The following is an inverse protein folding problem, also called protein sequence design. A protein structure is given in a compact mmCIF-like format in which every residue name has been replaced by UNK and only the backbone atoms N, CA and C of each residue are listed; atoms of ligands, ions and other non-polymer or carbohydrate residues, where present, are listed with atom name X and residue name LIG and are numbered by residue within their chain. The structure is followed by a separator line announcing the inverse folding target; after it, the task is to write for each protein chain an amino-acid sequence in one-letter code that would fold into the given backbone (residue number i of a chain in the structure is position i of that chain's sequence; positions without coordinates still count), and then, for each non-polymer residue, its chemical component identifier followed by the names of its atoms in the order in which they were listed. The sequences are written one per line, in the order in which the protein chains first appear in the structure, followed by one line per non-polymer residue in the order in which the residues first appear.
data_IF_799880348227
#
_entry.id   IF_799880348227
#
_cell.length_a   1.000
_cell.length_b   1.000
_cell.length_c   1.000
_cell.angle_alpha   90.00
_cell.angle_beta   90.00
_cell.angle_gamma   90.00
#
_symmetry.space_group_name_H-M   'P 1'
#
loop_
_entity.id
_entity.type
_entity.pdbx_description
1 polymer ?
#
# COMPACT_ATOMS: atom_id res chain seq x y z
N UNK A 1 22.54 27.44 43.72
CA UNK A 1 22.78 27.71 42.57
C UNK A 1 20.66 28.03 41.97
N UNK A 2 20.44 28.77 42.01
CA UNK A 2 19.28 29.17 42.54
C UNK A 2 18.69 29.38 40.62
N UNK A 3 17.80 28.78 40.40
CA UNK A 3 16.58 28.77 39.30
C UNK A 3 15.93 27.59 38.76
N UNK A 4 14.96 27.59 39.15
CA UNK A 4 13.80 26.71 38.98
C UNK A 4 12.74 26.97 40.04
N UNK A 5 11.60 28.05 40.08
CA UNK A 5 10.66 28.41 40.43
C UNK A 5 9.89 29.21 40.35
N UNK A 6 9.31 29.47 39.31
CA UNK A 6 8.40 30.61 38.85
C UNK A 6 7.93 30.43 37.42
N UNK A 7 6.42 29.35 37.22
CA UNK A 7 6.24 29.29 36.10
C UNK A 7 4.96 28.74 36.42
N UNK A 8 3.98 29.56 37.68
CA UNK A 8 2.43 28.50 37.70
C UNK A 8 1.65 29.90 38.50
N UNK A 9 1.23 31.20 38.05
CA UNK A 9 0.86 32.13 38.48
C UNK A 9 0.43 33.38 37.20
N UNK A 10 -0.43 32.90 36.14
CA UNK A 10 -1.23 33.68 35.04
C UNK A 10 -2.34 33.40 34.62
N UNK A 11 -3.40 33.13 35.45
CA UNK A 11 -4.57 33.21 34.75
C UNK A 11 -5.47 33.02 35.75
N UNK A 12 -5.75 34.43 36.75
CA UNK A 12 -7.10 34.69 37.50
C UNK A 12 -7.12 35.55 37.34
N UNK A 13 -8.53 36.51 37.51
CA UNK A 13 -9.45 37.47 37.33
C UNK A 13 -9.53 38.49 35.90
N UNK A 14 -10.52 38.67 35.47
CA UNK A 14 -11.24 39.96 35.60
C UNK A 14 -12.55 38.92 34.65
N UNK A 15 -13.37 39.49 35.56
CA UNK A 15 -14.96 39.84 35.11
C UNK A 15 -15.80 39.69 36.23
N UNK A 16 -15.82 41.04 37.19
CA UNK A 16 -17.07 41.37 37.65
C UNK A 16 -16.95 43.09 37.48
N UNK A 17 -18.26 43.29 36.68
CA UNK A 17 -19.38 44.32 36.64
C UNK A 17 -20.59 43.90 36.29
N UNK A 18 -21.53 44.07 37.18
CA UNK A 18 -23.07 43.68 36.60
C UNK A 18 -23.76 44.81 35.99
N UNK A 19 -24.44 44.46 34.98
CA UNK A 19 -25.76 45.01 34.14
C UNK A 19 -27.23 44.47 34.65
N UNK A 20 -27.71 44.91 34.98
CA UNK A 20 -29.18 44.17 34.87
C UNK A 20 -29.59 44.89 33.37
N UNK A 21 -30.37 43.92 32.65
CA UNK A 21 -31.71 43.93 31.83
C UNK A 21 -31.92 42.46 31.59
N UNK A 22 -32.86 42.55 30.97
CA UNK A 22 -34.10 41.18 30.45
C UNK A 22 -33.78 40.44 29.48
N UNK A 23 -33.91 39.19 28.94
CA UNK A 23 -34.22 39.03 28.77
C UNK A 23 -34.01 38.39 27.15
N UNK A 24 -32.95 37.89 26.72
CA UNK A 24 -33.31 37.11 25.47
C UNK A 24 -32.10 35.64 25.40
N UNK A 25 -32.47 34.52 25.38
CA UNK A 25 -31.97 33.35 25.41
C UNK A 25 -31.58 33.27 23.94
N UNK A 26 -29.48 33.21 23.48
CA UNK A 26 -29.28 32.77 22.11
C UNK A 26 -28.31 32.45 22.54
N UNK A 27 -27.38 31.18 22.95
CA UNK A 27 -26.13 30.45 22.60
C UNK A 27 -26.43 29.74 21.56
N UNK A 28 -24.59 30.48 21.20
CA UNK A 28 -24.17 30.21 20.16
C UNK A 28 -23.02 29.63 20.16
N UNK A 29 -22.89 27.86 20.32
CA UNK A 29 -21.70 27.11 20.25
C UNK A 29 -21.32 27.18 18.83
N UNK A 30 -20.38 28.01 18.61
CA UNK A 30 -19.01 27.65 17.79
C UNK A 30 -18.06 26.10 18.50
N UNK A 31 -18.91 25.18 18.02
CA UNK A 31 -18.05 23.67 18.02
C UNK A 31 -16.98 23.83 16.39
N UNK A 32 -16.10 24.03 16.91
CA UNK A 32 -15.45 23.89 15.65
C UNK A 32 -14.55 22.26 16.28
N UNK A 33 -15.11 21.18 15.13
CA UNK A 33 -14.82 19.94 15.33
C UNK A 33 -13.53 19.90 14.40
N UNK A 34 -12.55 19.92 14.65
CA UNK A 34 -11.04 19.62 14.38
C UNK A 34 -11.34 18.00 14.10
N UNK A 35 -11.55 17.45 12.48
CA UNK A 35 -11.54 15.85 12.27
C UNK A 35 -9.87 15.67 12.02
N UNK A 36 -9.25 15.38 13.29
CA UNK A 36 -7.95 14.24 13.16
C UNK A 36 -8.23 13.64 12.21
N UNK A 37 -7.44 13.84 10.98
CA UNK A 37 -7.11 12.51 10.15
C UNK A 37 -6.72 11.31 10.88
N UNK A 38 -7.43 10.33 11.03
CA UNK A 38 -6.01 9.57 11.52
C UNK A 38 -5.72 8.64 10.14
N UNK A 39 -4.70 8.48 10.03
CA UNK A 39 -3.74 7.73 9.28
C UNK A 39 -3.74 6.47 9.53
N UNK A 40 -4.08 5.28 8.46
CA UNK A 40 -4.09 3.86 8.74
C UNK A 40 -3.09 3.53 9.00
N UNK A 41 -3.14 3.07 10.60
CA UNK A 41 -1.79 1.98 10.73
C UNK A 41 -1.49 0.75 9.89
N UNK A 42 -0.14 1.24 9.30
CA UNK A 42 -0.17 -0.04 8.82
C UNK A 42 -0.16 -1.67 9.56
N UNK A 43 -0.74 -2.96 8.75
CA UNK A 43 -0.82 -3.52 9.24
C UNK A 43 0.72 -4.43 9.56
N UNK A 44 0.12 -5.12 10.43
CA UNK A 44 1.90 -5.98 11.03
C UNK A 44 2.34 -6.85 10.34
N UNK A 45 3.42 -6.85 10.13
CA UNK A 45 4.36 -7.83 9.03
C UNK A 45 4.34 -9.47 9.79
N UNK A 46 4.54 -9.32 10.85
CA UNK A 46 4.00 -10.59 11.52
C UNK A 46 3.70 -9.91 13.16
N UNK A 47 3.04 -11.05 13.91
CA UNK A 47 2.73 -11.01 15.09
C UNK A 47 3.32 -12.52 15.80
N UNK A 48 3.95 -12.61 16.71
CA UNK A 48 4.25 -13.95 17.69
C UNK A 48 4.20 -13.74 18.92
N UNK A 49 3.41 -14.01 19.83
CA UNK A 49 3.34 -13.65 21.18
C UNK A 49 3.32 -12.95 21.85
N UNK A 50 2.43 -12.04 20.88
CA UNK A 50 2.42 -10.48 21.92
C UNK A 50 3.47 -9.75 21.18
N UNK A 51 4.11 -9.99 20.66
CA UNK A 51 5.29 -9.18 19.20
C UNK A 51 4.88 -9.52 18.73
N UNK A 52 4.36 -7.56 17.59
CA UNK A 52 4.26 -7.24 16.90
C UNK A 52 5.22 -6.32 15.84
N UNK A 53 5.58 -7.21 14.59
CA UNK A 53 6.33 -6.28 13.48
C UNK A 53 6.25 -5.41 12.54
N UNK A 54 7.09 -4.65 12.42
CA UNK A 54 7.00 -3.80 11.20
C UNK A 54 8.17 -3.50 10.01
N UNK A 55 7.53 -3.08 8.92
CA UNK A 55 8.98 -2.66 8.24
C UNK A 55 9.00 -0.90 8.48
N UNK A 56 10.12 -0.60 9.10
CA UNK A 56 10.49 1.05 8.90
C UNK A 56 9.81 1.73 8.21
N UNK A 57 9.51 3.15 7.58
CA UNK A 57 9.19 3.60 6.36
C UNK A 57 10.20 4.34 5.92
N UNK A 58 10.93 3.94 4.55
CA UNK A 58 12.29 5.18 4.05
C UNK A 58 12.72 6.15 4.36
N UNK A 59 11.62 7.13 4.93
CA UNK A 59 11.33 8.20 5.28
C UNK A 59 11.88 8.85 6.86
N UNK A 60 12.21 7.63 7.50
CA UNK A 60 12.55 7.45 8.49
C UNK A 60 14.13 7.91 8.30
N UNK A 61 14.80 7.53 7.39
CA UNK A 61 16.18 7.41 7.03
C UNK A 61 17.27 5.89 7.29
N UNK A 62 16.44 4.80 7.82
CA UNK A 62 16.64 4.31 8.39
C UNK A 62 16.02 3.09 7.68
N UNK A 63 16.71 1.71 6.89
CA UNK A 63 15.98 0.85 6.08
C UNK A 63 16.40 -0.34 6.95
N UNK A 64 14.92 -0.61 7.56
CA UNK A 64 14.73 -1.70 8.50
C UNK A 64 13.49 -2.31 8.88
N UNK A 65 13.53 -3.01 9.93
CA UNK A 65 12.36 -3.48 10.77
C UNK A 65 12.21 -3.11 12.22
N UNK A 66 11.24 -3.17 13.27
CA UNK A 66 10.75 -2.42 14.04
C UNK A 66 9.94 -3.68 14.87
N UNK A 67 10.24 -4.19 15.74
CA UNK A 67 9.05 -5.02 16.37
C UNK A 67 8.87 -4.11 17.69
N UNK A 68 7.82 -4.49 18.08
CA UNK A 68 7.34 -4.16 19.07
C UNK A 68 6.23 -5.08 20.34
N UNK A 69 6.05 -4.39 21.65
CA UNK A 69 5.40 -5.20 22.57
C UNK A 69 4.95 -4.11 23.57
N UNK A 70 3.56 -4.42 23.80
CA UNK A 70 2.74 -3.42 24.78
C UNK A 70 3.24 -3.78 26.25
N UNK A 71 3.80 -2.69 27.09
CA UNK A 71 3.92 -3.10 28.17
C UNK A 71 2.88 -2.31 29.31
N UNK A 72 2.54 -1.51 28.70
CA UNK A 72 0.88 -0.77 29.48
C UNK A 72 0.21 -0.05 28.39
N UNK A 73 -0.86 0.08 29.01
CA UNK A 73 -1.99 0.81 27.74
C UNK A 73 -1.34 2.32 27.05
N UNK A 74 -0.35 3.21 27.36
CA UNK A 74 0.23 3.91 26.73
C UNK A 74 1.83 4.11 26.47
N UNK A 75 2.29 2.65 26.63
CA UNK A 75 3.61 2.61 26.69
C UNK A 75 4.02 0.83 25.80
N UNK A 76 5.11 1.19 25.21
CA UNK A 76 5.70 -0.20 24.04
C UNK A 76 6.57 -0.25 24.09
N UNK A 77 7.70 -1.43 24.23
CA UNK A 77 8.93 -1.79 24.65
C UNK A 77 8.97 -1.79 22.63
N UNK A 78 10.39 -1.74 22.20
CA UNK A 78 10.62 -1.81 20.78
C UNK A 78 12.23 -2.32 20.49
N UNK A 79 12.12 -3.21 19.70
CA UNK A 79 13.45 -3.65 19.39
C UNK A 79 13.55 -3.42 17.84
N UNK A 80 14.67 -2.79 17.28
CA UNK A 80 14.60 -2.11 15.74
C UNK A 80 16.04 -3.04 15.59
N UNK A 81 16.08 -3.05 14.17
CA UNK A 81 17.31 -3.40 13.43
C UNK A 81 17.10 -3.09 11.79
N UNK A 82 18.33 -2.47 11.78
CA UNK A 82 18.91 -1.89 10.85
C UNK A 82 19.49 -2.91 9.87
N UNK A 83 19.30 -2.56 8.19
CA UNK A 83 20.43 -3.36 7.12
C UNK A 83 21.66 -3.32 7.49
N UNK A 84 21.92 -2.67 8.17
CA UNK A 84 23.33 -2.41 8.54
C UNK A 84 23.85 -3.78 9.70
N UNK A 85 22.88 -4.44 10.57
CA UNK A 85 22.74 -4.98 11.41
C UNK A 85 22.77 -4.59 12.54
N UNK A 86 22.49 -3.64 13.02
CA UNK A 86 22.39 -2.58 14.18
C UNK A 86 21.39 -3.45 14.94
N UNK A 87 21.40 -3.64 16.24
CA UNK A 87 20.32 -3.50 17.00
C UNK A 87 19.93 -2.50 18.35
N UNK A 88 18.89 -2.18 17.94
CA UNK A 88 18.53 -1.02 19.08
C UNK A 88 17.32 -1.31 20.20
N UNK A 89 17.30 -0.96 21.11
CA UNK A 89 16.28 -1.47 21.99
C UNK A 89 16.14 0.11 22.71
N UNK A 90 14.70 0.22 23.04
CA UNK A 90 14.08 1.23 23.22
C UNK A 90 11.83 1.02 23.87
N UNK A 91 12.31 2.58 24.46
CA UNK A 91 10.84 2.72 24.61
C UNK A 91 9.91 3.63 23.98
N UNK A 92 9.04 2.94 23.31
CA UNK A 92 7.84 4.73 23.07
C UNK A 92 6.77 5.07 23.98
N UNK A 93 6.47 5.85 24.23
CA UNK A 93 5.08 6.48 25.05
C UNK A 93 4.69 7.69 24.13
N UNK A 94 3.52 7.70 24.16
CA UNK A 94 2.48 8.59 23.00
C UNK A 94 2.88 9.98 23.88
N UNK A 95 2.82 9.82 25.37
CA UNK A 95 2.60 10.66 26.18
C UNK A 95 3.75 11.91 26.66
N UNK A 96 4.90 11.17 25.66
CA UNK A 96 6.47 11.49 26.15
C UNK A 96 6.60 12.88 24.84
N UNK A 97 6.85 14.61 25.51
CA UNK A 97 7.23 15.00 24.69
C UNK A 97 8.82 15.23 25.15
N UNK A 98 9.56 14.38 24.01
CA UNK A 98 10.79 14.45 24.21
C UNK A 98 11.61 15.13 23.09
N UNK A 99 12.98 15.92 23.19
CA UNK A 99 13.38 16.33 21.98
C UNK A 99 14.74 15.74 21.19
N UNK A 100 14.28 15.75 19.91
CA UNK A 100 15.31 15.25 19.27
C UNK A 100 16.96 15.18 19.14
N UNK A 101 17.16 16.37 19.96
CA UNK A 101 18.49 16.26 20.45
C UNK A 101 18.62 16.13 21.44
N UNK A 102 18.34 15.38 22.29
CA UNK A 102 18.36 15.08 23.53
C UNK A 102 19.23 13.51 23.86
N UNK A 103 20.27 13.91 24.37
CA UNK A 103 21.03 12.55 24.69
C UNK A 103 20.61 11.90 25.63
N UNK A 104 20.83 10.52 25.68
CA UNK A 104 20.44 9.72 26.85
C UNK A 104 21.13 9.19 27.11
N UNK A 105 21.30 8.96 28.78
CA UNK A 105 22.04 7.78 29.38
C UNK A 105 21.36 6.56 30.08
N UNK A 106 21.30 5.62 29.80
CA UNK A 106 20.48 4.17 29.76
C UNK A 106 21.43 3.07 30.52
N UNK A 107 20.75 2.49 31.20
CA UNK A 107 21.78 1.08 31.61
C UNK A 107 20.68 0.14 31.40
N UNK A 108 21.18 -1.33 31.10
CA UNK A 108 19.68 -2.58 30.76
C UNK A 108 20.63 -3.32 31.09
N UNK A 109 19.99 -4.29 31.92
CA UNK A 109 20.38 -5.65 32.69
C UNK A 109 19.31 -6.68 32.22
N UNK A 110 20.23 -7.91 31.84
CA UNK A 110 19.28 -9.15 31.61
C UNK A 110 19.52 -10.07 32.55
N UNK A 111 18.32 -10.61 33.19
CA UNK A 111 18.10 -11.48 34.32
C UNK A 111 18.17 -11.13 35.62
N UNK A 112 19.39 -11.71 35.82
CA UNK A 112 20.49 -11.20 36.86
C UNK A 112 21.75 -10.53 36.81
N UNK A 113 22.31 -10.42 35.18
CA UNK A 113 23.08 -10.19 34.98
C UNK A 113 23.78 -8.85 35.47
N UNK A 114 24.68 -7.85 35.43
CA UNK A 114 25.03 -6.51 35.48
C UNK A 114 24.07 -5.94 34.59
N UNK A 115 24.45 -4.58 34.97
CA UNK A 115 23.64 -3.81 34.36
C UNK A 115 24.85 -3.23 32.97
N UNK A 116 24.65 -2.72 31.72
CA UNK A 116 25.75 -2.56 30.50
C UNK A 116 25.03 -1.28 30.33
N UNK A 117 26.11 -0.45 30.38
CA UNK A 117 25.32 0.81 30.15
C UNK A 117 25.19 0.87 29.01
N UNK A 118 24.54 2.13 28.17
CA UNK A 118 23.64 2.52 26.83
C UNK A 118 23.81 4.01 26.19
N UNK A 119 24.10 4.48 25.37
CA UNK A 119 23.72 5.50 24.87
C UNK A 119 22.61 5.61 24.16
N UNK A 120 21.84 6.84 24.40
CA UNK A 120 20.13 6.59 23.77
C UNK A 120 20.52 7.79 23.24
N UNK A 121 19.46 8.03 22.25
CA UNK A 121 19.11 9.26 21.45
C UNK A 121 17.68 9.24 20.85
N UNK A 122 16.86 10.37 20.26
CA UNK A 122 15.48 10.66 20.14
C UNK A 122 15.22 10.97 18.72
N UNK A 123 15.01 9.52 18.05
CA UNK A 123 14.83 9.76 16.78
C UNK A 123 13.40 10.30 16.33
N UNK A 124 11.93 10.25 16.98
CA UNK A 124 11.07 11.45 17.15
C UNK A 124 10.77 11.50 18.47
N UNK A 125 9.47 12.33 18.59
CA UNK A 125 8.70 12.48 19.53
C UNK A 125 7.93 11.02 20.21
N UNK A 126 8.24 11.14 21.36
CA UNK A 126 7.77 9.77 22.49
C UNK A 126 8.40 8.64 21.95
N UNK A 127 9.82 8.33 21.38
CA UNK A 127 10.42 7.17 21.32
C UNK A 127 12.10 7.58 21.80
N UNK A 128 12.56 6.83 22.87
CA UNK A 128 13.64 6.50 22.84
C UNK A 128 14.44 4.95 22.41
N UNK A 129 15.11 5.38 21.66
CA UNK A 129 16.45 4.37 21.61
C UNK A 129 17.78 4.54 21.65
N UNK A 130 18.45 3.51 22.59
CA UNK A 130 19.36 2.71 23.01
C UNK A 130 20.25 1.87 22.53
N UNK A 131 21.87 2.75 22.34
CA UNK A 131 22.66 1.71 21.41
C UNK A 131 23.65 0.94 22.30
N UNK A 132 24.10 -0.07 22.03
CA UNK A 132 25.23 -1.06 22.61
C UNK A 132 26.30 -0.42 21.93
N UNK A 133 27.85 -0.33 22.09
CA UNK A 133 29.21 -0.73 21.44
C UNK A 133 29.16 -1.85 21.26
N UNK A 134 28.68 -3.04 22.37
CA UNK A 134 28.79 -4.55 22.46
C UNK A 134 27.47 -5.00 21.65
N UNK A 135 27.01 -4.62 19.82
CA UNK A 135 25.73 -4.88 19.85
C UNK A 135 25.55 -6.31 19.54
N UNK A 136 26.55 -7.13 19.52
CA UNK A 136 26.33 -8.61 19.16
C UNK A 136 25.50 -9.40 20.18
N UNK A 137 26.45 -8.74 21.24
CA UNK A 137 26.67 -9.30 22.79
C UNK A 137 25.09 -8.91 23.37
N UNK A 138 24.41 -7.75 23.20
CA UNK A 138 23.20 -7.22 23.53
C UNK A 138 22.21 -8.16 22.94
N UNK A 139 22.69 -8.42 21.70
CA UNK A 139 21.20 -9.24 21.18
C UNK A 139 21.46 -10.83 21.13
N UNK A 140 22.53 -11.47 21.73
CA UNK A 140 22.56 -12.75 21.83
C UNK A 140 21.54 -12.67 23.69
N UNK A 141 21.99 -11.87 24.52
CA UNK A 141 21.52 -11.64 25.87
C UNK A 141 19.87 -11.37 25.70
N UNK A 142 19.60 -10.54 24.91
CA UNK A 142 18.18 -10.52 24.29
C UNK A 142 17.34 -11.72 24.26
N UNK A 143 18.15 -12.46 23.40
CA UNK A 143 17.48 -13.48 22.85
C UNK A 143 17.05 -14.70 23.52
N UNK A 144 18.39 -15.20 25.09
CA UNK A 144 18.43 -15.75 25.85
C UNK A 144 17.92 -15.83 27.02
N UNK A 145 17.54 -14.24 27.56
CA UNK A 145 17.03 -14.05 28.76
C UNK A 145 15.33 -13.99 28.79
N UNK A 146 15.00 -14.07 30.03
CA UNK A 146 13.37 -14.32 30.73
C UNK A 146 12.75 -12.67 30.54
N UNK A 147 14.00 -11.88 31.90
CA UNK A 147 14.14 -10.81 31.87
C UNK A 147 14.47 -9.67 31.29
N UNK A 148 14.08 -8.10 30.97
CA UNK A 148 15.18 -6.94 30.57
C UNK A 148 14.64 -6.11 31.78
N UNK A 149 15.63 -4.92 32.14
CA UNK A 149 15.96 -4.47 32.98
C UNK A 149 16.35 -3.10 32.44
N UNK A 150 15.62 -1.89 32.04
CA UNK A 150 16.25 -0.78 31.59
C UNK A 150 16.10 0.30 32.79
N UNK A 151 17.11 1.31 32.72
CA UNK A 151 17.00 1.96 33.42
C UNK A 151 17.64 3.44 32.69
N UNK A 152 16.81 4.61 32.79
CA UNK A 152 17.73 5.65 32.13
C UNK A 152 16.83 6.85 32.45
N UNK A 153 17.31 7.97 33.14
CA UNK A 153 17.23 9.45 33.30
C UNK A 153 15.94 8.99 34.83
N UNK A 154 16.71 8.27 36.00
CA UNK A 154 15.88 7.96 37.18
C UNK A 154 14.80 6.90 36.80
N UNK A 155 14.49 6.64 35.72
CA UNK A 155 13.58 5.40 35.71
C UNK A 155 13.69 4.31 35.08
N UNK A 156 12.79 3.31 35.97
CA UNK A 156 13.12 1.70 35.75
C UNK A 156 12.08 1.50 35.40
N UNK A 157 12.20 0.30 33.94
CA UNK A 157 11.39 -0.30 33.25
C UNK A 157 11.88 -2.08 33.56
N UNK A 158 10.82 -2.80 33.67
CA UNK A 158 10.87 -4.44 33.83
C UNK A 158 9.95 -4.70 32.39
N UNK A 159 10.50 -5.68 31.58
CA UNK A 159 10.06 -6.44 30.25
C UNK A 159 10.06 -8.16 30.53
N UNK A 160 8.83 -8.31 30.39
CA UNK A 160 8.83 -10.11 30.21
C UNK A 160 9.57 -10.53 28.18
N UNK A 161 10.50 -11.36 27.83
CA UNK A 161 11.15 -11.63 26.96
C UNK A 161 10.56 -12.42 26.88
N UNK A 162 9.69 -13.23 26.78
CA UNK A 162 9.14 -14.64 26.53
C UNK A 162 8.54 -14.35 24.77
N UNK A 163 8.75 -15.44 24.78
CA UNK A 163 9.36 -14.99 22.89
C UNK A 163 9.99 -14.31 22.29
N UNK A 164 11.45 -13.73 22.81
CA UNK A 164 11.87 -12.58 21.98
C UNK A 164 12.70 -13.56 20.89
N UNK A 165 13.47 -14.69 21.48
CA UNK A 165 14.31 -15.53 20.49
C UNK A 165 13.58 -15.32 18.67
N UNK A 166 12.53 -15.68 18.72
CA UNK A 166 11.54 -16.46 18.05
C UNK A 166 11.31 -14.79 16.78
N UNK A 167 10.74 -14.21 17.80
CA UNK A 167 10.28 -12.52 17.09
C UNK A 167 11.97 -11.54 16.77
N UNK A 168 13.30 -12.30 17.08
CA UNK A 168 14.21 -11.63 16.28
C UNK A 168 14.51 -12.59 15.20
N UNK A 169 14.02 -13.75 15.38
CA UNK A 169 14.33 -14.28 13.49
C UNK A 169 13.05 -13.86 12.79
N UNK A 170 12.09 -13.34 13.06
CA UNK A 170 10.67 -13.02 12.05
C UNK A 170 11.23 -11.44 11.64
N UNK A 171 11.67 -10.71 12.92
CA UNK A 171 12.77 -9.43 12.64
C UNK A 171 13.58 -9.07 11.34
N UNK A 172 14.61 -10.40 11.82
CA UNK A 172 15.84 -10.37 10.84
C UNK A 172 15.26 -11.18 9.53
N UNK A 173 14.25 -11.82 8.93
CA UNK A 173 13.34 -11.88 7.84
C UNK A 173 12.73 -10.76 7.45
N UNK A 174 12.37 -10.16 7.98
CA UNK A 174 11.88 -8.55 7.52
C UNK A 174 12.67 -7.40 7.51
N UNK A 175 14.14 -7.59 8.15
CA UNK A 175 15.23 -6.87 7.56
C UNK A 175 15.53 -7.06 5.97
N UNK A 176 15.61 -8.65 5.83
CA UNK A 176 16.01 -9.11 4.53
C UNK A 176 15.26 -8.92 3.57
N UNK A 177 13.65 -8.97 4.07
CA UNK A 177 13.13 -8.76 2.97
C UNK A 177 13.04 -7.20 2.58
N UNK A 178 13.16 -6.20 3.47
CA UNK A 178 13.00 -4.57 3.32
C UNK A 178 14.45 -4.41 2.37
N UNK A 179 15.61 -5.21 2.77
CA UNK A 179 16.69 -5.00 1.85
C UNK A 179 16.70 -5.53 0.17
N UNK A 180 15.99 -6.48 -0.03
CA UNK A 180 15.71 -7.01 -1.02
C UNK A 180 14.83 -5.95 -2.01
N UNK A 181 13.69 -5.44 -1.79
CA UNK A 181 12.62 -4.15 -1.96
C UNK A 181 13.64 -3.42 -2.60
N UNK A 182 14.41 -2.42 -1.45
CA UNK A 182 15.16 -1.42 -1.42
C UNK A 182 16.41 -1.76 -2.68
N UNK A 183 16.89 -2.83 -3.07
CA UNK A 183 17.74 -3.06 -3.90
C UNK A 183 17.26 -3.24 -5.57
N UNK A 184 16.07 -3.94 -5.15
CA UNK A 184 15.32 -4.02 -6.45
C UNK A 184 14.97 -2.77 -6.78
N UNK A 185 14.31 -1.75 -6.45
CA UNK A 185 14.15 -0.38 -6.54
C UNK A 185 15.08 0.25 -7.33
N UNK A 186 16.15 0.30 -6.45
CA UNK A 186 17.64 1.08 -6.70
C UNK A 186 17.72 0.58 -8.42
N UNK A 187 18.20 -0.93 -8.58
CA UNK A 187 18.36 -1.80 -9.79
C UNK A 187 17.08 -0.99 -11.11
N UNK A 188 15.86 -1.19 -10.37
CA UNK A 188 14.83 -0.64 -11.57
C UNK A 188 15.01 1.50 -12.15
N UNK A 189 15.36 1.58 -10.82
CA UNK A 189 16.01 3.20 -11.27
C UNK A 189 17.34 3.57 -12.13
N UNK A 190 18.23 2.07 -11.74
CA UNK A 190 19.63 2.33 -12.64
C UNK A 190 19.02 1.85 -13.97
N UNK A 191 18.31 0.81 -14.27
CA UNK A 191 17.52 -0.02 -15.55
C UNK A 191 17.22 1.53 -16.34
N UNK A 192 16.40 2.03 -15.64
CA UNK A 192 15.52 3.00 -16.69
C UNK A 192 16.67 4.54 -16.87
N UNK A 193 17.85 4.46 -15.95
CA UNK A 193 18.56 5.34 -16.44
C UNK A 193 19.13 5.68 -17.85
N UNK A 194 19.92 3.37 -17.68
CA UNK A 194 20.47 3.04 -18.83
C UNK A 194 19.64 3.38 -19.96
N UNK A 195 18.51 2.99 -19.94
CA UNK A 195 17.58 2.93 -21.46
C UNK A 195 17.58 4.02 -22.13
N UNK A 196 17.76 5.90 -21.44
CA UNK A 196 17.57 6.92 -22.15
C UNK A 196 18.44 7.25 -23.40
N UNK A 197 19.96 5.69 -23.92
CA UNK A 197 20.82 6.29 -24.93
C UNK A 197 20.32 5.24 -26.08
N UNK A 198 19.57 4.20 -25.86
CA UNK A 198 19.71 3.41 -26.69
C UNK A 198 18.28 3.70 -27.89
N UNK A 199 18.53 3.73 -29.13
CA UNK A 199 17.45 4.19 -30.15
C UNK A 199 16.51 2.92 -30.03
N UNK A 200 15.28 3.24 -29.53
CA UNK A 200 14.27 2.15 -29.45
C UNK A 200 14.08 1.03 -30.73
N UNK A 201 14.32 0.06 -30.18
CA UNK A 201 14.39 -1.18 -31.27
C UNK A 201 12.69 -1.15 -31.54
N UNK A 202 12.70 -0.92 -33.09
CA UNK A 202 11.56 -0.60 -33.68
C UNK A 202 10.20 -2.07 -32.91
N UNK A 203 9.29 -1.16 -31.91
CA UNK A 203 8.98 -2.35 -31.53
C UNK A 203 7.90 -3.53 -32.43
N UNK A 204 8.68 -4.68 -32.47
CA UNK A 204 7.99 -6.32 -33.07
C UNK A 204 6.97 -6.26 -32.26
N UNK A 205 5.86 -6.25 -32.95
CA UNK A 205 4.23 -6.16 -32.45
C UNK A 205 4.42 -8.29 -31.68
N UNK A 206 4.05 -7.75 -30.20
CA UNK A 206 4.13 -9.33 -29.19
C UNK A 206 3.47 -10.07 -30.59
N UNK A 207 4.73 -11.30 -30.53
CA UNK A 207 4.67 -12.25 -31.67
C UNK A 207 3.21 -13.70 -31.31
N UNK A 208 2.17 -13.53 -31.90
CA UNK A 208 0.93 -14.64 -31.79
C UNK A 208 1.39 -15.75 -31.50
N UNK A 209 0.83 -16.43 -30.29
CA UNK A 209 1.49 -17.71 -29.50
C UNK A 209 1.07 -18.92 -30.89
N UNK A 210 0.52 -18.70 -32.18
CA UNK A 210 0.20 -19.32 -33.02
C UNK A 210 0.52 -20.69 -33.18
N UNK A 211 1.88 -20.76 -32.96
CA UNK A 211 3.09 -22.46 -33.17
C UNK A 211 2.92 -23.12 -31.83
N UNK A 212 2.97 -22.69 -31.03
CA UNK A 212 2.26 -23.81 -29.55
C UNK A 212 1.20 -23.90 -30.12
N UNK A 213 1.42 -26.02 -29.82
CA UNK A 213 0.50 -27.23 -30.39
C UNK A 213 0.29 -28.05 -29.13
N UNK A 214 -1.12 -28.17 -28.18
CA UNK A 214 -0.89 -28.95 -27.43
C UNK A 214 -0.36 -30.63 -27.68
N UNK A 215 0.14 -31.26 -26.99
CA UNK A 215 1.00 -32.47 -27.15
C UNK A 215 2.40 -32.44 -27.64
N UNK A 216 3.03 -31.10 -27.73
CA UNK A 216 4.11 -31.14 -28.31
C UNK A 216 5.30 -31.47 -27.03
N UNK A 217 6.67 -31.65 -27.35
CA UNK A 217 7.46 -31.75 -25.95
C UNK A 217 7.80 -30.22 -25.46
N UNK A 218 8.05 -30.13 -24.20
CA UNK A 218 7.96 -28.72 -23.57
C UNK A 218 9.48 -28.41 -24.08
N UNK A 219 10.20 -29.01 -24.04
CA UNK A 219 11.59 -28.39 -24.98
C UNK A 219 11.53 -27.69 -26.34
N UNK A 220 10.57 -27.72 -27.27
CA UNK A 220 10.21 -27.68 -28.11
C UNK A 220 9.53 -26.29 -27.96
N UNK A 221 8.27 -25.98 -27.20
CA UNK A 221 7.76 -25.18 -26.86
C UNK A 221 8.72 -23.94 -25.92
N UNK A 222 9.38 -24.44 -25.79
CA UNK A 222 10.35 -23.29 -24.39
C UNK A 222 11.44 -22.38 -25.87
N UNK A 223 11.82 -23.41 -26.72
CA UNK A 223 12.68 -23.35 -27.68
C UNK A 223 12.11 -22.03 -28.44
N UNK A 224 10.86 -22.50 -29.01
CA UNK A 224 9.53 -21.38 -29.83
C UNK A 224 9.52 -20.05 -29.02
N UNK A 225 9.26 -20.47 -27.62
CA UNK A 225 8.92 -19.44 -26.84
C UNK A 225 10.18 -18.26 -26.45
N UNK A 226 11.21 -18.47 -26.36
CA UNK A 226 12.30 -17.87 -26.06
C UNK A 226 12.55 -17.61 -27.58
N UNK A 227 12.62 -17.72 -28.71
CA UNK A 227 12.46 -17.27 -30.20
C UNK A 227 11.66 -16.27 -30.38
N UNK A 228 10.48 -16.58 -29.98
CA UNK A 228 9.27 -15.40 -29.84
C UNK A 228 9.38 -14.29 -28.80
N UNK A 229 10.75 -14.47 -28.20
CA UNK A 229 10.85 -12.69 -27.23
C UNK A 229 10.40 -13.19 -26.06
N UNK A 230 9.67 -13.99 -25.46
CA UNK A 230 8.93 -14.37 -24.55
C UNK A 230 10.77 -14.85 -23.50
N UNK A 231 10.58 -14.67 -22.23
CA UNK A 231 11.82 -14.42 -21.46
C UNK A 231 11.62 -15.27 -19.98
N UNK A 232 11.97 -16.70 -19.63
CA UNK A 232 12.42 -17.53 -18.44
C UNK A 232 12.00 -16.71 -17.69
N UNK A 233 10.81 -16.57 -16.44
CA UNK A 233 10.45 -16.28 -15.51
C UNK A 233 11.56 -17.07 -14.16
N UNK A 234 12.53 -16.25 -13.85
CA UNK A 234 13.76 -17.43 -13.06
C UNK A 234 12.93 -17.39 -11.39
N UNK A 235 12.52 -18.77 -11.35
CA UNK A 235 11.70 -18.85 -10.27
C UNK A 235 13.17 -19.50 -8.88
N UNK A 236 13.48 -18.11 -8.36
CA UNK A 236 14.41 -18.74 -7.27
C UNK A 236 14.05 -19.69 -6.36
N UNK A 237 14.81 -21.00 -5.90
CA UNK A 237 14.27 -21.92 -4.75
C UNK A 237 13.64 -21.50 -3.56
N UNK A 238 12.79 -22.07 -3.15
CA UNK A 238 11.93 -21.99 -2.13
C UNK A 238 12.47 -22.95 -0.97
N UNK A 239 12.51 -23.15 0.19
CA UNK A 239 13.08 -23.70 1.07
C UNK A 239 11.93 -24.84 1.14
N UNK A 240 10.71 -24.02 1.01
CA UNK A 240 9.62 -25.37 0.37
C UNK A 240 9.53 -26.15 -0.52
N UNK A 241 10.24 -25.64 -1.55
CA UNK A 241 10.59 -26.77 -3.11
C UNK A 241 10.35 -28.25 -2.67
N UNK A 242 9.51 -29.00 -3.43
CA UNK A 242 9.73 -30.18 -3.16
C UNK A 242 11.18 -30.54 -4.05
N UNK A 243 11.42 -31.54 -3.56
CA UNK A 243 12.85 -32.40 -4.14
C UNK A 243 12.72 -32.88 -5.27
N UNK A 244 11.61 -32.89 -6.05
CA UNK A 244 11.58 -33.02 -7.54
C UNK A 244 11.13 -31.67 -8.26
N UNK A 245 10.68 -30.70 -7.84
CA UNK A 245 11.24 -29.28 -8.68
C UNK A 245 12.90 -28.98 -8.60
N UNK A 246 13.41 -29.40 -7.31
CA UNK A 246 14.61 -29.10 -7.63
C UNK A 246 15.91 -30.31 -8.47
N UNK A 247 15.36 -31.59 -8.61
CA UNK A 247 15.95 -32.99 -9.46
C UNK A 247 15.47 -31.75 -11.03
N UNK A 248 14.40 -31.48 -11.04
CA UNK A 248 14.32 -31.42 -12.63
C UNK A 248 14.66 -30.03 -13.08
N UNK A 249 14.79 -28.80 -11.79
CA UNK A 249 15.45 -27.92 -12.45
C UNK A 249 16.48 -27.57 -12.33
N UNK A 250 17.56 -28.77 -11.79
CA UNK A 250 19.36 -29.43 -11.90
C UNK A 250 19.37 -29.99 -13.17
N UNK A 251 18.76 -31.20 -13.09
CA UNK A 251 18.71 -32.64 -14.18
C UNK A 251 18.62 -31.72 -15.70
N UNK A 252 17.35 -30.92 -16.28
CA UNK A 252 17.04 -30.49 -16.89
C UNK A 252 17.15 -29.25 -17.12
N UNK A 253 17.77 -28.46 -16.60
CA UNK A 253 18.01 -26.95 -16.99
C UNK A 253 16.66 -25.87 -17.30
N UNK A 254 15.72 -25.91 -16.47
CA UNK A 254 14.44 -25.39 -16.35
C UNK A 254 14.17 -24.61 -15.41
N UNK A 255 15.08 -23.50 -15.35
CA UNK A 255 14.77 -22.06 -14.92
C UNK A 255 13.48 -21.38 -14.19
N UNK A 256 12.92 -21.88 -15.04
CA UNK A 256 11.29 -21.73 -15.27
C UNK A 256 10.69 -22.16 -14.57
N UNK A 257 10.69 -23.10 -14.42
CA UNK A 257 9.52 -24.35 -13.48
C UNK A 257 9.00 -23.59 -12.62
N UNK A 258 8.08 -23.36 -12.09
CA UNK A 258 7.18 -23.04 -11.09
C UNK A 258 6.69 -24.01 -10.02
N UNK A 259 6.25 -24.81 -10.43
CA UNK A 259 5.89 -26.18 -9.77
C UNK A 259 5.24 -27.23 -10.26
N UNK A 260 5.43 -28.58 -9.82
CA UNK A 260 4.62 -29.98 -9.68
C UNK A 260 4.12 -30.09 -9.16
N UNK A 261 2.92 -30.86 -9.31
CA UNK A 261 2.16 -31.47 -8.54
C UNK A 261 2.18 -32.79 -7.70
N UNK A 262 3.16 -33.21 -7.83
CA UNK A 262 3.95 -34.05 -6.77
C UNK A 262 3.14 -35.81 -6.92
N UNK A 263 1.96 -35.88 -8.23
CA UNK A 263 0.71 -36.93 -7.81
C UNK A 263 1.28 -38.15 -9.03
N UNK A 264 2.40 -38.23 -9.50
CA UNK A 264 3.28 -38.87 -10.28
C UNK A 264 2.58 -39.07 -11.79
N UNK A 265 1.50 -37.56 -12.06
CA UNK A 265 1.28 -37.59 -13.17
C UNK A 265 1.78 -36.52 -13.85
N UNK A 266 3.03 -35.74 -13.57
CA UNK A 266 3.95 -34.92 -14.16
C UNK A 266 3.40 -33.70 -15.11
N UNK A 267 2.28 -33.26 -13.84
CA UNK A 267 1.85 -32.04 -14.01
C UNK A 267 2.72 -30.83 -13.61
N UNK A 268 3.47 -29.89 -14.35
CA UNK A 268 4.27 -29.20 -14.14
C UNK A 268 4.17 -27.57 -14.81
N UNK A 269 4.10 -26.37 -13.95
CA UNK A 269 3.83 -25.62 -14.27
C UNK A 269 5.11 -24.35 -14.36
N UNK A 270 5.36 -23.52 -16.09
CA UNK A 270 6.84 -22.81 -16.47
C UNK A 270 6.04 -21.54 -16.24
N UNK A 271 6.90 -20.69 -15.82
CA UNK A 271 6.27 -19.27 -16.30
C UNK A 271 7.58 -18.41 -17.52
N UNK A 272 6.76 -17.34 -17.53
CA UNK A 272 7.46 -16.52 -18.98
C UNK A 272 6.51 -15.39 -18.72
N UNK A 273 7.54 -14.36 -19.30
CA UNK A 273 6.98 -13.00 -19.47
C UNK A 273 7.83 -12.45 -20.83
N UNK A 274 6.96 -11.54 -21.39
CA UNK A 274 7.13 -10.83 -22.47
C UNK A 274 7.70 -9.64 -22.55
N UNK A 275 8.44 -8.74 -23.37
CA UNK A 275 8.50 -7.31 -23.36
C UNK A 275 7.86 -6.16 -22.65
N UNK A 276 6.54 -6.63 -22.71
CA UNK A 276 5.24 -5.78 -22.55
C UNK A 276 5.07 -5.82 -21.13
N UNK A 277 5.37 -6.95 -20.64
CA UNK A 277 5.34 -7.48 -19.17
C UNK A 277 4.25 -8.10 -19.06
N UNK A 278 3.71 -8.73 -19.73
CA UNK A 278 2.45 -9.87 -19.62
C UNK A 278 2.91 -11.23 -19.04
N UNK A 279 2.68 -11.91 -18.86
CA UNK A 279 2.88 -13.39 -18.18
C UNK A 279 2.20 -14.52 -19.14
N UNK A 280 2.95 -15.42 -18.81
CA UNK A 280 2.51 -16.80 -20.11
C UNK A 280 2.76 -18.04 -18.68
N UNK A 281 1.81 -18.98 -18.37
CA UNK A 281 1.96 -19.96 -17.68
C UNK A 281 1.97 -21.09 -18.22
N UNK A 282 2.71 -22.07 -18.89
CA UNK A 282 2.66 -23.09 -19.42
C UNK A 282 2.54 -24.14 -18.53
N UNK A 283 1.58 -25.09 -18.80
CA UNK A 283 1.24 -26.62 -18.00
C UNK A 283 1.81 -27.63 -18.55
N UNK A 284 2.46 -28.46 -18.65
CA UNK A 284 2.73 -29.62 -18.77
C UNK A 284 2.37 -31.17 -18.25
N UNK A 285 2.04 -32.09 -18.86
CA UNK A 285 1.85 -33.37 -18.07
C UNK A 285 2.84 -34.41 -19.06
N UNK A 286 2.97 -35.72 -17.92
CA UNK A 286 3.99 -37.11 -18.15
C UNK A 286 5.73 -36.46 -17.59
N UNK A 287 5.61 -37.47 -16.97
CA UNK A 287 6.80 -37.24 -16.06
C UNK A 287 8.47 -37.16 -16.59
N UNK A 288 9.04 -37.77 -17.10
CA UNK A 288 10.16 -37.61 -17.90
C UNK A 288 10.46 -36.80 -19.38
N UNK A 289 8.81 -36.71 -19.99
CA UNK A 289 8.79 -35.87 -21.52
C UNK A 289 8.26 -34.91 -21.16
N UNK A 290 8.11 -34.44 -20.42
CA UNK A 290 7.32 -33.40 -20.36
C UNK A 290 6.64 -32.29 -21.14
N UNK A 291 5.03 -33.71 -21.65
CA UNK A 291 4.54 -32.45 -22.93
C UNK A 291 3.30 -31.66 -22.90
N UNK A 292 3.76 -30.73 -23.28
CA UNK A 292 2.53 -29.44 -23.21
C UNK A 292 1.57 -30.01 -23.17
N UNK A 293 0.25 -29.51 -21.92
CA UNK A 293 -0.76 -29.42 -22.21
C UNK A 293 -1.70 -28.53 -22.36
N UNK A 294 -1.43 -27.11 -21.62
CA UNK A 294 -2.09 -26.17 -21.55
C UNK A 294 -1.63 -24.86 -21.62
N UNK A 295 -2.27 -23.54 -21.81
CA UNK A 295 -0.93 -22.91 -21.53
C UNK A 295 -1.92 -21.48 -21.20
N UNK A 296 -2.08 -20.17 -21.12
CA UNK A 296 -3.01 -19.21 -20.53
C UNK A 296 -1.94 -17.82 -20.41
N UNK A 297 -2.11 -16.68 -21.11
CA UNK A 297 -1.71 -15.70 -21.28
C UNK A 297 -2.25 -15.32 -19.85
N UNK A 298 -1.48 -15.23 -18.82
CA UNK A 298 -2.15 -14.20 -17.35
C UNK A 298 -1.73 -12.89 -18.09
N UNK A 299 -3.10 -12.64 -17.95
CA UNK A 299 -3.54 -10.88 -18.66
C UNK A 299 -3.00 -10.46 -17.18
N UNK A 300 -1.71 -9.77 -16.67
CA UNK A 300 -1.20 -9.06 -15.80
C UNK A 300 -2.08 -8.82 -14.55
N UNK A 301 -2.63 -9.39 -13.58
CA UNK A 301 -3.47 -9.28 -12.58
C UNK A 301 -2.57 -8.59 -11.55
N UNK A 302 -2.86 -7.05 -11.78
CA UNK A 302 -1.81 -5.95 -11.80
C UNK A 302 -0.64 -6.38 -10.43
N UNK A 303 -0.10 -6.23 -10.39
CA UNK A 303 1.00 -6.51 -9.13
C UNK A 303 0.30 -5.90 -7.60
N UNK A 304 0.18 -6.91 -6.83
CA UNK A 304 -0.09 -6.41 -5.16
C UNK A 304 -0.41 -4.95 -4.80
N UNK A 305 0.42 -3.67 -5.78
CA UNK A 305 -0.09 -2.54 -5.74
C UNK A 305 -1.30 -1.99 -6.23
N UNK A 306 -1.87 -3.01 -6.97
CA UNK A 306 -3.35 -2.83 -7.70
C UNK A 306 -4.44 -3.63 -7.07
N UNK A 307 -3.98 -4.80 -6.15
CA UNK A 307 -4.90 -4.89 -4.96
C UNK A 307 -5.09 -4.25 -3.86
N UNK A 308 -4.29 -2.80 -4.16
CA UNK A 308 -5.28 -1.55 -2.93
C UNK A 308 -5.67 -0.29 -3.89
N UNK A 309 -6.30 -0.41 -4.85
CA UNK A 309 -6.87 0.39 -6.06
C UNK A 309 -7.99 0.62 -6.27
N UNK A 310 -9.27 1.56 -6.40
CA UNK A 310 -10.02 1.50 -6.97
C UNK A 310 -10.50 1.34 -8.45
N UNK A 311 -10.77 0.29 -9.04
CA UNK A 311 -10.56 0.21 -10.46
C UNK A 311 -11.80 0.72 -11.12
N UNK A 312 -12.03 1.63 -12.10
CA UNK A 312 -13.23 2.15 -12.62
C UNK A 312 -13.55 1.08 -13.67
N UNK A 313 -14.70 0.30 -14.47
CA UNK A 313 -15.00 -0.27 -15.26
C UNK A 313 -16.48 0.87 -15.82
N UNK A 314 -16.60 0.17 -17.04
CA UNK A 314 -17.76 1.42 -17.46
C UNK A 314 -19.71 1.01 -16.46
N UNK A 315 -19.63 -0.04 -16.09
CA UNK A 315 -21.13 -0.12 -15.03
C UNK A 315 -20.82 -0.09 -13.69
N UNK A 316 -19.20 -0.46 -13.19
CA UNK A 316 -18.84 -0.83 -12.05
C UNK A 316 -18.05 -0.06 -11.44
N UNK A 317 -17.46 0.21 -9.93
CA UNK A 317 -16.13 0.17 -9.27
C UNK A 317 -16.10 -1.17 -8.68
N UNK A 318 -14.54 -1.46 -9.04
CA UNK A 318 -13.91 -2.66 -8.33
C UNK A 318 -12.97 -2.47 -7.16
N UNK A 319 -12.74 -2.79 -5.62
CA UNK A 319 -12.45 -2.60 -4.58
C UNK A 319 -11.24 -3.77 -4.50
N UNK A 320 -9.99 -3.86 -4.82
CA UNK A 320 -8.66 -4.38 -5.33
C UNK A 320 -8.64 -5.45 -4.23
N UNK A 321 -8.40 -5.07 -2.61
CA UNK A 321 -7.97 -6.05 -2.07
C UNK A 321 -9.17 -6.94 -1.14
N UNK A 322 -10.42 -7.19 -1.31
CA UNK A 322 -11.46 -7.89 -1.24
C UNK A 322 -12.63 -8.40 -2.11
N UNK A 323 -11.99 -7.79 -3.43
CA UNK A 323 -12.96 -7.72 -4.45
C UNK A 323 -14.51 -6.80 -4.17
N UNK A 324 -14.84 -6.18 -3.34
CA UNK A 324 -15.74 -5.26 -3.24
C UNK A 324 -16.15 -4.79 -4.25
N UNK A 325 -17.02 -4.85 -5.06
CA UNK A 325 -17.71 -4.08 -5.94
C UNK A 325 -19.61 -3.41 -5.99
N UNK A 326 -19.41 -2.34 -6.30
CA UNK A 326 -20.85 -1.42 -6.50
C UNK A 326 -21.14 -1.31 -8.29
N UNK A 327 -22.35 -1.68 -8.53
CA UNK A 327 -22.64 -1.57 -9.87
C UNK A 327 -23.70 -0.17 -10.10
N UNK A 328 -23.87 0.46 -11.26
CA UNK A 328 -24.87 1.15 -11.94
C UNK A 328 -26.10 0.46 -12.37
N UNK A 329 -27.31 1.02 -11.14
CA UNK A 329 -28.48 0.20 -11.37
C UNK A 329 -28.94 -0.96 -10.16
N UNK A 330 -27.46 -1.26 -9.27
CA UNK A 330 -28.25 -2.16 -8.59
C UNK A 330 -28.91 -1.50 -7.41
N UNK A 331 -29.58 -2.24 -6.80
CA UNK A 331 -30.43 -2.13 -5.94
C UNK A 331 -29.43 -2.35 -4.45
N UNK A 332 -28.91 -1.04 -4.12
CA UNK A 332 -28.08 -1.35 -2.52
C UNK A 332 -28.20 -0.21 -1.78
N UNK A 333 -29.14 -0.58 -0.72
CA UNK A 333 -29.53 0.16 0.27
C UNK A 333 -28.30 0.81 1.28
N UNK A 334 -28.30 2.04 1.56
CA UNK A 334 -27.23 2.17 2.18
C UNK A 334 -26.52 1.46 4.04
N UNK A 335 -28.00 0.70 4.29
CA UNK A 335 -27.78 -0.71 5.32
C UNK A 335 -26.66 -1.78 4.73
N UNK A 336 -27.18 -2.01 3.58
CA UNK A 336 -26.33 -2.71 2.89
C UNK A 336 -25.13 -2.37 2.45
N UNK A 337 -24.94 -0.84 2.14
CA UNK A 337 -23.44 -0.49 1.77
C UNK A 337 -22.55 -0.62 2.98
N UNK A 338 -23.21 -0.01 4.58
CA UNK A 338 -22.23 -0.12 5.32
C UNK A 338 -21.93 -1.43 6.08
N UNK A 339 -22.82 -2.85 5.32
CA UNK A 339 -22.34 -4.08 5.59
C UNK A 339 -21.15 -4.54 4.40
N UNK A 340 -21.46 -4.26 3.33
CA UNK A 340 -20.68 -5.05 2.63
C UNK A 340 -19.28 -4.17 2.34
N UNK A 341 -19.13 -2.83 2.60
CA UNK A 341 -18.10 -1.66 3.27
C UNK A 341 -17.47 -1.95 4.98
N UNK A 342 -17.65 -2.69 5.18
CA UNK A 342 -17.81 -2.62 6.85
C UNK A 342 -16.23 -2.68 7.36
N UNK A 343 -15.34 -2.68 6.44
CA UNK A 343 -13.63 -1.84 6.69
C UNK A 343 -13.48 -0.56 6.40
N UNK A 344 -14.78 0.64 5.90
CA UNK A 344 -14.84 1.36 5.07
C UNK A 344 -15.52 2.50 6.45
N UNK A 345 -15.25 3.78 6.43
CA UNK A 345 -15.92 4.89 6.70
C UNK A 345 -16.80 5.26 5.61
N UNK A 346 -18.75 4.59 5.94
CA UNK A 346 -19.69 4.92 4.77
C UNK A 346 -20.97 6.17 5.45
N UNK A 347 -20.45 7.09 5.05
CA UNK A 347 -21.31 8.71 5.41
C UNK A 347 -22.24 8.70 4.36
N UNK A 348 -23.71 8.66 4.67
CA UNK A 348 -24.72 9.01 3.99
C UNK A 348 -25.29 10.34 4.20
N UNK A 349 -25.53 11.15 3.64
CA UNK A 349 -25.93 12.99 3.45
C UNK A 349 -27.36 12.73 2.33
N UNK A 350 -28.04 13.65 2.64
CA UNK A 350 -28.95 14.39 1.84
C UNK A 350 -29.35 15.59 2.01
N UNK A 351 -28.80 16.58 0.65
CA UNK A 351 -28.68 17.39 0.85
C UNK A 351 -29.37 18.12 -0.59
N UNK A 352 -29.10 19.77 -0.88
CA UNK A 352 -29.65 20.33 -2.08
C UNK A 352 -28.60 19.54 -3.44
N UNK A 353 -27.52 19.53 -2.88
CA UNK A 353 -26.07 19.47 -4.08
C UNK A 353 -26.51 17.78 -4.81
N UNK A 354 -26.90 16.72 -3.52
CA UNK A 354 -27.37 15.35 -4.09
C UNK A 354 -28.42 14.98 -3.70
N UNK A 355 -29.02 14.36 -3.81
CA UNK A 355 -30.64 14.06 -3.23
C UNK A 355 -30.48 13.14 -2.19
N UNK A 356 -29.89 11.82 -2.20
CA UNK A 356 -28.99 11.16 -1.71
C UNK A 356 -27.36 10.45 -1.51
N UNK A 357 -26.84 10.85 -0.99
CA UNK A 357 -25.85 10.25 -1.64
C UNK A 357 -24.54 9.45 -0.22
N UNK A 358 -23.90 8.53 -0.66
CA UNK A 358 -23.30 7.86 0.43
C UNK A 358 -21.62 8.47 -0.01
N UNK A 359 -20.94 8.73 0.77
CA UNK A 359 -19.37 9.11 0.82
C UNK A 359 -18.73 7.44 1.64
N UNK A 360 -17.86 6.61 0.55
CA UNK A 360 -17.19 5.67 1.23
C UNK A 360 -15.72 6.07 1.09
N UNK A 361 -15.52 6.03 2.47
CA UNK A 361 -13.62 6.48 2.42
C UNK A 361 -12.78 5.32 3.25
N UNK A 362 -11.55 5.01 2.75
CA UNK A 362 -10.65 3.60 3.31
C UNK A 362 -9.70 3.91 3.16
N UNK A 363 -9.00 2.63 3.52
CA UNK A 363 -7.56 2.83 3.48
C UNK A 363 -6.72 2.52 2.08
N UNK A 364 -7.96 2.36 1.15
CA UNK A 364 -7.72 2.00 -0.40
C UNK A 364 -8.01 2.95 -1.12
N UNK A 365 -8.44 4.41 -0.64
CA UNK A 365 -9.10 5.43 -1.09
C UNK A 365 -10.71 5.64 -1.02
N UNK A 366 -10.80 6.15 -1.29
CA UNK A 366 -12.18 6.79 -1.34
C UNK A 366 -13.16 7.56 -2.67
N UNK A 367 -14.32 7.13 -2.17
CA UNK A 367 -15.45 7.05 -3.44
C UNK A 367 -16.72 8.06 -3.29
N UNK A 368 -17.49 8.64 -3.97
CA UNK A 368 -19.05 8.93 -3.98
C UNK A 368 -19.78 8.10 -4.52
N UNK A 369 -21.14 7.70 -4.19
CA UNK A 369 -22.16 7.07 -4.38
C UNK A 369 -23.76 7.53 -4.65
N UNK A 370 -23.92 8.03 -6.01
CA UNK A 370 -25.74 8.86 -5.56
C UNK A 370 -26.28 7.95 -5.82
N UNK A 371 -27.60 7.98 -5.31
CA UNK A 371 -28.91 7.05 -5.42
C UNK A 371 -30.08 7.54 -6.42
N UNK A 372 -30.87 7.20 -6.11
CA UNK A 372 -31.71 7.23 -6.65
C UNK A 372 -33.19 7.71 -5.16
N UNK A 373 -34.08 8.36 -5.42
CA UNK A 373 -34.90 9.07 -4.78
C UNK A 373 -35.29 8.23 -3.45
N UNK A 374 -35.10 7.25 -3.57
CA UNK A 374 -35.58 5.88 -2.73
C UNK A 374 -34.50 5.85 -1.95
N UNK A 375 -33.21 6.23 -1.92
CA UNK A 375 -32.05 6.10 -0.90
C UNK A 375 -31.58 3.91 -1.35
N UNK A 376 -31.90 3.91 -2.41
CA UNK A 376 -31.84 2.13 -2.97
C UNK A 376 -30.72 1.66 -3.92
N UNK A 377 -31.36 2.51 -4.99
CA UNK A 377 -30.61 2.10 -6.34
C UNK A 377 -29.12 2.83 -6.74
N UNK A 378 -28.30 2.60 -6.97
CA UNK A 378 -27.16 3.44 -7.23
C UNK A 378 -27.20 4.32 -8.62
N UNK A 379 -27.34 5.09 -8.63
CA UNK A 379 -27.41 5.61 -10.58
C UNK A 379 -26.23 6.75 -10.55
N UNK A 380 -25.19 6.97 -10.01
CA UNK A 380 -24.09 7.22 -9.92
C UNK A 380 -23.34 6.78 -9.10
N UNK A 381 -21.39 7.33 -9.44
CA UNK A 381 -20.42 6.79 -8.69
C UNK A 381 -19.39 7.17 -9.09
N UNK A 382 -18.64 8.56 -8.30
CA UNK A 382 -17.89 8.98 -8.45
C UNK A 382 -16.69 8.57 -8.00
N UNK A 383 -15.11 9.55 -8.10
CA UNK A 383 -14.36 9.44 -7.23
C UNK A 383 -12.95 10.27 -7.50
N UNK A 384 -12.36 10.86 -6.94
CA UNK A 384 -11.46 12.08 -7.03
C UNK A 384 -10.15 11.69 -6.51
N UNK A 385 -10.16 10.35 -6.02
CA UNK A 385 -8.89 9.69 -5.39
C UNK A 385 -7.86 9.14 -6.14
N UNK A 386 -6.25 9.52 -5.48
CA UNK A 386 -5.59 9.57 -6.14
C UNK A 386 -5.10 8.30 -6.70
N UNK A 387 -5.52 7.28 -5.79
CA UNK A 387 -5.64 5.54 -6.01
C UNK A 387 -6.84 4.97 -7.03
N UNK A 388 -7.52 6.11 -7.61
CA UNK A 388 -8.48 5.47 -8.46
C UNK A 388 -7.60 5.30 -10.08
N UNK A 389 -8.52 4.59 -10.53
CA UNK A 389 -7.89 4.14 -12.11
C UNK A 389 -8.54 3.45 -12.69
N UNK A 390 -8.63 3.14 -14.21
CA UNK A 390 -9.59 2.66 -14.51
C UNK A 390 -9.03 1.05 -15.42
N UNK A 391 -9.67 0.52 -16.42
CA UNK A 391 -9.16 -0.83 -16.99
C UNK A 391 -7.85 -0.66 -18.05
N UNK A 392 -7.54 0.23 -18.23
CA UNK A 392 -6.91 1.13 -19.32
C UNK A 392 -5.05 1.87 -18.47
N UNK A 393 -5.31 1.38 -16.72
CA UNK A 393 -3.86 2.31 -16.37
C UNK A 393 -4.59 3.67 -16.06
N UNK A 394 -5.22 4.71 -16.61
CA UNK A 394 -5.68 5.79 -16.67
C UNK A 394 -5.82 6.04 -14.98
N UNK A 395 -5.40 6.93 -14.50
CA UNK A 395 -5.05 7.34 -12.98
C UNK A 395 -5.32 8.79 -12.74
N UNK A 396 -5.39 8.80 -11.44
CA UNK A 396 -5.10 10.54 -10.90
C UNK A 396 -4.37 11.22 -12.02
N UNK A 397 -4.40 12.18 -12.07
CA UNK A 397 -2.81 13.36 -12.42
C UNK A 397 -2.21 12.69 -13.90
N UNK A 398 -2.52 11.75 -14.26
CA UNK A 398 -2.04 11.48 -16.03
C UNK A 398 -2.77 12.54 -16.56
N UNK A 399 -1.95 13.01 -18.48
CA UNK A 399 -2.40 13.00 -19.38
C UNK A 399 -3.81 13.23 -19.63
N UNK A 400 -4.78 13.95 -19.60
CA UNK A 400 -6.64 13.51 -20.20
C UNK A 400 -6.04 13.18 -21.55
N UNK A 401 -5.46 13.56 -22.43
CA UNK A 401 -5.13 13.34 -23.62
C UNK A 401 -5.15 12.08 -24.05
N UNK A 402 -4.20 11.08 -23.18
CA UNK A 402 -3.97 9.67 -23.43
C UNK A 402 -5.24 9.11 -22.95
N UNK A 403 -6.13 9.58 -22.11
CA UNK A 403 -7.20 8.40 -21.63
C UNK A 403 -8.50 8.88 -23.16
N UNK A 404 -8.42 10.04 -23.38
CA UNK A 404 -9.94 10.51 -24.22
C UNK A 404 -9.50 10.66 -25.53
N UNK A 405 -7.78 11.49 -26.20
CA UNK A 405 -7.46 11.64 -27.17
C UNK A 405 -7.47 12.84 -27.23
N UNK A 406 -7.19 13.64 -28.60
CA UNK A 406 -7.05 15.31 -28.27
C UNK A 406 -8.52 15.97 -28.25
N UNK A 407 -9.39 15.16 -29.45
CA UNK A 407 -10.63 15.62 -29.09
C UNK A 407 -11.41 14.86 -28.59
N UNK A 408 -12.44 15.14 -27.41
CA UNK A 408 -13.73 14.31 -26.79
C UNK A 408 -14.95 15.16 -26.60
N UNK A 409 -15.49 14.34 -26.51
CA UNK A 409 -17.02 15.26 -25.72
C UNK A 409 -16.73 15.33 -24.44
N UNK A 410 -17.19 16.81 -23.88
CA UNK A 410 -17.00 16.83 -22.60
C UNK A 410 -18.55 17.71 -21.95
N UNK A 411 -18.94 17.17 -21.07
CA UNK A 411 -19.70 18.25 -19.97
C UNK A 411 -19.36 19.27 -19.13
N UNK A 412 -19.56 20.21 -19.37
CA UNK A 412 -18.99 21.58 -18.54
C UNK A 412 -20.09 21.93 -17.31
N UNK A 413 -20.39 21.20 -16.69
CA UNK A 413 -21.68 21.34 -15.36
C UNK A 413 -20.94 21.81 -14.41
N UNK A 414 -21.10 21.11 -12.93
CA UNK A 414 -20.39 22.00 -11.95
C UNK A 414 -19.27 21.44 -11.77
N UNK A 415 -19.20 20.08 -12.57
CA UNK A 415 -17.00 20.04 -12.30
C UNK A 415 -17.19 19.15 -14.30
N UNK A 416 -16.19 20.08 -14.91
CA UNK A 416 -16.01 19.10 -16.19
C UNK A 416 -15.71 17.63 -16.45
N UNK A 417 -16.49 17.63 -17.07
CA UNK A 417 -16.38 15.64 -17.68
C UNK A 417 -16.14 15.15 -18.66
N UNK A 418 -15.29 14.70 -19.50
CA UNK A 418 -15.27 13.88 -20.52
C UNK A 418 -15.26 12.08 -20.74
N UNK A 419 -15.84 11.73 -21.84
CA UNK A 419 -16.19 10.75 -21.68
C UNK A 419 -15.29 10.03 -22.12
N UNK A 420 -15.09 8.35 -21.85
CA UNK A 420 -14.35 7.83 -22.26
C UNK A 420 -14.34 6.90 -24.10
N UNK A 421 -13.46 6.91 -24.30
CA UNK A 421 -13.78 6.43 -26.02
C UNK A 421 -13.64 5.21 -25.94
N UNK A 422 -13.41 4.21 -25.12
CA UNK A 422 -12.61 2.75 -24.90
C UNK A 422 -13.94 2.50 -23.85
N UNK A 423 -14.34 2.96 -22.74
CA UNK A 423 -15.03 2.28 -21.82
C UNK A 423 -15.96 2.92 -21.82
N UNK A 424 -17.02 2.54 -22.22
CA UNK A 424 -18.65 2.84 -22.40
C UNK A 424 -19.07 3.15 -20.79
N UNK A 425 -19.61 3.98 -20.38
CA UNK A 425 -20.14 4.52 -19.50
C UNK A 425 -19.24 4.98 -18.54
N UNK A 426 -18.42 5.32 -18.85
CA UNK A 426 -16.87 6.14 -17.92
C UNK A 426 -17.09 7.63 -18.37
N UNK A 427 -16.50 8.48 -17.65
CA UNK A 427 -15.90 9.89 -17.59
C UNK A 427 -14.93 10.20 -16.94
N UNK A 428 -14.12 10.80 -17.48
CA UNK A 428 -13.04 11.43 -16.58
C UNK A 428 -13.32 13.01 -15.88
N UNK A 429 -13.06 12.67 -14.87
CA UNK A 429 -13.05 14.40 -13.93
C UNK A 429 -12.33 14.96 -14.75
N UNK A 430 -11.98 16.39 -15.05
CA UNK A 430 -10.54 16.99 -15.34
C UNK A 430 -10.34 17.73 -14.17
N UNK A 431 -9.35 17.59 -13.79
CA UNK A 431 -8.86 18.29 -12.53
C UNK A 431 -8.55 20.26 -13.03
N UNK A 432 -8.73 20.56 -12.12
CA UNK A 432 -8.88 22.32 -12.44
C UNK A 432 -7.35 22.74 -11.74
N UNK A 433 -6.74 23.03 -12.84
CA UNK A 433 -5.14 23.53 -12.78
C UNK A 433 -5.46 24.96 -13.45
N UNK A 434 -4.62 25.59 -12.42
CA UNK A 434 -4.33 27.13 -13.14
C UNK A 434 -3.99 27.37 -14.20
N UNK A 435 -4.50 28.06 -15.32
CA UNK A 435 -4.29 28.10 -16.33
C UNK A 435 -4.27 27.10 -17.70
N UNK A 436 -5.16 25.91 -16.85
CA UNK A 436 -4.99 24.76 -17.72
C UNK A 436 -6.86 25.29 -18.77
N UNK A 437 -6.74 25.69 -19.72
CA UNK A 437 -7.85 26.24 -20.19
C UNK A 437 -8.30 25.15 -21.28
N UNK A 438 -9.58 24.56 -21.44
CA UNK A 438 -10.15 23.35 -22.44
C UNK A 438 -10.74 24.45 -23.36
N UNK A 439 -10.25 24.64 -24.25
CA UNK A 439 -11.69 25.15 -25.77
C UNK A 439 -12.55 24.33 -26.44
N UNK A 440 -13.84 24.85 -25.79
CA UNK A 440 -15.01 24.02 -26.38
C UNK A 440 -15.61 24.62 -27.64
N UNK A 441 -15.84 24.06 -29.02
CA UNK A 441 -16.24 25.03 -30.07
C UNK A 441 -17.35 24.06 -30.46
N UNK A 442 -18.71 24.69 -29.57
CA UNK A 442 -20.06 24.27 -29.81
C UNK A 442 -20.96 23.62 -31.00
N UNK A 443 -20.22 24.41 -32.47
CA UNK A 443 -20.64 23.67 -33.60
C UNK A 443 -19.91 22.08 -33.83
N UNK A 444 -19.30 21.85 -33.32
CA UNK A 444 -18.71 20.26 -33.50
C UNK A 444 -18.49 19.66 -31.86
N UNK A 445 -20.00 20.10 -31.13
CA UNK A 445 -19.45 19.48 -30.17
C UNK A 445 -18.61 17.97 -29.17
N UNK A 446 -17.31 18.75 -29.55
CA UNK A 446 -15.99 18.52 -29.55
C UNK A 446 -15.27 19.51 -28.68
N UNK A 447 -14.75 19.25 -27.38
CA UNK A 447 -13.47 19.78 -26.88
C UNK A 447 -12.38 19.21 -27.28
N UNK A 448 -11.11 20.79 -27.51
CA UNK A 448 -10.16 20.04 -27.60
C UNK A 448 -9.47 19.74 -26.33
N UNK A 449 -8.80 18.87 -26.14
CA UNK A 449 -7.74 18.56 -24.98
C UNK A 449 -6.64 18.89 -25.03
N UNK A 450 -6.25 20.32 -24.48
CA UNK A 450 -4.89 20.88 -24.30
C UNK A 450 -3.72 19.70 -22.90
N UNK A 451 -2.79 19.72 -24.12
CA UNK A 451 -1.47 18.88 -23.03
C UNK A 451 -1.00 19.24 -21.71
N UNK A 452 -1.94 20.23 -21.10
CA UNK A 452 -1.77 20.78 -19.69
C UNK A 452 -3.15 19.62 -19.07
N UNK A 453 -3.64 19.25 -19.71
CA UNK A 453 -4.81 18.83 -18.87
C UNK A 453 -4.79 17.31 -18.28
N UNK A 454 -5.35 17.15 -17.06
CA UNK A 454 -5.27 15.91 -16.16
C UNK A 454 -5.99 15.56 -15.79
N UNK A 455 -6.43 14.36 -15.61
CA UNK A 455 -7.06 13.21 -14.99
C UNK A 455 -7.18 13.86 -13.57
N UNK A 456 -8.56 14.53 -13.25
CA UNK A 456 -9.17 14.65 -11.54
C UNK A 456 -9.97 13.61 -10.91
N UNK A 457 -10.17 12.84 -11.72
CA UNK A 457 -10.68 11.75 -11.13
C UNK A 457 -11.81 10.93 -12.32
N UNK A 458 -12.72 10.16 -11.52
CA UNK A 458 -13.57 9.20 -12.28
C UNK A 458 -14.99 9.82 -12.12
N UNK A 459 -15.50 9.29 -13.00
CA UNK A 459 -17.24 9.13 -12.54
C UNK A 459 -18.21 8.60 -13.69
N UNK A 460 -19.17 7.34 -13.09
CA UNK A 460 -20.32 6.46 -14.01
C UNK A 460 -21.38 7.05 -13.94
N UNK A 461 -22.02 7.34 -14.98
CA UNK A 461 -23.73 7.26 -14.88
C UNK A 461 -24.29 6.62 -15.69
N UNK A 462 -25.62 6.45 -15.19
CA UNK A 462 -26.89 5.92 -15.73
C UNK A 462 -26.66 6.56 -17.12
N UNK A 463 -26.74 5.90 -18.21
CA UNK A 463 -26.85 6.15 -20.08
C UNK A 463 -28.13 6.37 -20.04
N UNK A 464 -29.29 7.46 -20.03
CA UNK A 464 -30.39 7.51 -19.85
C UNK A 464 -31.02 6.92 -21.27
#
# INVERSE_FOLDING_TARGET
MTFLREWASLFGRACEYGFKSRGLIATALCLGTVASSVTPSSAAEFTYRGWEGFQIPIDEGVQGCRMSKSIQEDAHFIVQTDSDGSFLLGVYRKSWQLDPKMEIRGAISFDNDPPVPLNGFVPKAGIILLRSEANGLLRAAFKGSRILKMTFEGTSVQFDLTGSSRAVELLDQCTQLASRIAQQEQESEAAEAMVGASPAPSAVPAPELGELRQDMLYRDARRYLLEAGWQALYVLPDANDSPSDQEIRNEFGFPELASCSGTGMGFCAFGYKDAYGRELRLTTRGGTDFILHAWEVLEKTTSAQEENRIVFSGDQIVIGHNGEKVRLSERLPASELRIRFSGYNVQVTRGEDCLVCAFVGGPYGSFEIDYDESATTVTGISSEDANATDLHGNSFGKPLGQAVGRNAICDFGDRTTCDSPTIQGLAYIVAEEDGCALSYEEAARLTEIPDCARIGGFRLWAVE
#
